data_IF_798459989859
#
_entry.id   IF_798459989859
#
_cell.length_a   1.000
_cell.length_b   1.000
_cell.length_c   1.000
_cell.angle_alpha   90.00
_cell.angle_beta   90.00
_cell.angle_gamma   90.00
#
_symmetry.space_group_name_H-M   'P 1'
#
loop_
_entity.id
_entity.type
_entity.pdbx_description
1 polymer ?
#
# COMPACT_ATOMS: atom_id res chain seq x y z
N UNK A 1 -11.08 -13.55 17.38
CA UNK A 1 -10.53 -13.74 17.24
C UNK A 1 -8.70 -13.20 17.06
N UNK A 2 -8.05 -13.12 17.94
CA UNK A 2 -6.77 -12.03 17.65
C UNK A 2 -7.17 -11.05 18.64
N UNK A 3 -6.94 -11.60 19.80
CA UNK A 3 -7.08 -10.99 21.00
C UNK A 3 -5.90 -9.59 21.82
N UNK A 4 -4.61 -10.03 20.62
CA UNK A 4 -3.08 -9.38 21.45
C UNK A 4 -2.85 -8.36 19.95
N UNK A 5 -2.59 -7.71 20.35
CA UNK A 5 -1.97 -6.37 19.44
C UNK A 5 -0.79 -6.61 19.64
N UNK A 6 0.04 -5.96 18.05
CA UNK A 6 1.81 -5.89 18.06
C UNK A 6 2.12 -5.56 19.09
N UNK A 7 1.73 -4.52 19.68
CA UNK A 7 2.53 -3.58 20.93
C UNK A 7 2.26 -4.74 22.02
N UNK A 8 1.13 -5.08 22.38
CA UNK A 8 1.16 -6.37 23.52
C UNK A 8 2.00 -6.99 23.34
N UNK A 9 2.16 -7.92 22.43
CA UNK A 9 3.69 -8.97 22.23
C UNK A 9 4.59 -8.45 22.48
N UNK A 10 5.39 -7.19 21.95
CA UNK A 10 6.29 -6.72 21.71
C UNK A 10 7.13 -6.25 23.15
N UNK A 11 6.05 -6.15 24.16
CA UNK A 11 6.03 -5.06 25.70
C UNK A 11 6.42 -6.75 26.33
N UNK A 12 5.56 -7.85 26.28
CA UNK A 12 5.77 -9.06 26.87
C UNK A 12 6.65 -9.81 26.39
N UNK A 13 7.39 -9.26 25.63
CA UNK A 13 8.89 -10.19 24.61
C UNK A 13 10.27 -9.88 24.43
N UNK A 14 10.41 -8.09 24.59
CA UNK A 14 11.06 -6.86 24.66
C UNK A 14 11.55 -6.60 25.54
N UNK A 15 12.66 -6.68 26.46
CA UNK A 15 12.61 -5.53 27.68
C UNK A 15 13.65 -4.82 27.74
N UNK A 16 14.20 -4.72 26.19
CA UNK A 16 15.27 -3.44 26.11
C UNK A 16 14.76 -2.10 25.23
N UNK A 17 14.77 -0.97 25.56
CA UNK A 17 13.65 0.14 25.46
C UNK A 17 14.10 0.73 23.65
N UNK A 18 15.59 0.56 23.36
CA UNK A 18 16.25 0.56 21.95
C UNK A 18 15.40 0.05 21.25
N UNK A 19 15.41 -1.54 21.14
CA UNK A 19 14.88 -2.64 20.40
C UNK A 19 13.00 -2.40 20.13
N UNK A 20 12.73 -1.79 21.39
CA UNK A 20 10.97 -1.41 21.10
C UNK A 20 10.97 -0.31 20.76
N UNK A 21 11.70 0.91 20.37
CA UNK A 21 11.74 1.87 19.84
C UNK A 21 12.24 1.51 18.11
N UNK A 22 13.26 0.42 17.95
CA UNK A 22 13.37 0.41 16.85
C UNK A 22 11.78 -0.50 15.81
N UNK A 23 11.23 -1.11 16.30
CA UNK A 23 10.35 -1.73 16.08
C UNK A 23 9.32 -0.88 15.57
N UNK A 24 9.41 -0.14 16.47
CA UNK A 24 7.99 0.73 16.35
C UNK A 24 8.05 2.02 15.71
N UNK A 25 9.23 2.38 15.37
CA UNK A 25 9.75 3.07 14.24
C UNK A 25 9.18 2.51 13.23
N UNK A 26 9.40 0.80 12.53
CA UNK A 26 9.54 0.78 11.60
C UNK A 26 8.28 0.29 10.98
N UNK A 27 7.46 -0.23 12.47
CA UNK A 27 5.97 -0.53 12.23
C UNK A 27 5.31 0.99 11.66
N UNK A 28 5.43 1.95 12.42
CA UNK A 28 4.70 3.23 12.16
C UNK A 28 5.24 4.02 10.62
N UNK A 29 6.65 3.94 10.70
CA UNK A 29 7.00 5.00 9.45
C UNK A 29 7.50 4.19 8.03
N UNK A 30 7.97 2.88 7.87
CA UNK A 30 8.03 2.04 6.64
C UNK A 30 7.15 0.94 6.40
N UNK A 31 6.50 -0.04 7.30
CA UNK A 31 5.93 -0.76 6.98
C UNK A 31 4.39 -0.59 6.64
N UNK A 32 4.25 -0.23 7.60
CA UNK A 32 2.39 0.02 7.54
C UNK A 32 1.67 1.73 8.12
N UNK A 33 2.33 2.04 8.54
CA UNK A 33 2.14 3.77 8.54
C UNK A 33 1.24 3.99 9.92
N UNK A 34 0.81 2.63 10.87
CA UNK A 34 0.03 2.39 12.17
C UNK A 34 0.93 2.70 13.40
N UNK A 35 0.75 2.98 14.11
CA UNK A 35 1.08 2.61 15.50
C UNK A 35 0.83 1.30 15.81
N UNK A 36 1.53 0.16 16.82
CA UNK A 36 1.68 -0.61 17.38
C UNK A 36 0.88 -1.33 17.73
N UNK A 37 -0.02 -0.55 18.49
CA UNK A 37 -1.29 -1.11 19.56
C UNK A 37 -2.56 -1.10 18.66
N UNK A 38 -2.24 -1.14 16.69
CA UNK A 38 -3.63 -0.74 16.02
C UNK A 38 -3.61 -2.18 15.56
N UNK A 39 -2.45 -2.45 15.00
CA UNK A 39 -2.56 -3.77 14.26
C UNK A 39 -2.71 -4.65 15.22
N UNK A 40 -3.49 -5.95 14.56
CA UNK A 40 -3.42 -7.35 15.67
C UNK A 40 -2.17 -8.17 15.15
N UNK A 41 -1.52 -8.82 16.32
CA UNK A 41 -0.16 -9.40 15.79
C UNK A 41 -0.36 -10.63 14.79
N UNK A 42 -1.33 -11.16 15.14
CA UNK A 42 -1.83 -11.91 13.99
C UNK A 42 -1.89 -11.38 12.29
N UNK A 43 -2.52 -10.42 11.75
CA UNK A 43 -2.33 -9.20 10.37
C UNK A 43 -0.91 -8.77 10.27
N UNK A 44 0.31 -8.89 11.24
CA UNK A 44 1.40 -8.18 11.72
C UNK A 44 2.37 -9.40 10.99
N UNK A 45 2.16 -10.38 11.44
CA UNK A 45 2.78 -12.19 10.99
C UNK A 45 2.53 -12.49 9.69
N UNK A 46 1.07 -12.63 9.15
CA UNK A 46 0.20 -12.90 7.83
C UNK A 46 0.89 -11.68 7.04
N UNK A 47 1.08 -10.58 6.98
CA UNK A 47 2.10 -9.53 6.52
C UNK A 47 3.43 -9.93 6.04
N UNK A 48 4.42 -10.35 7.18
CA UNK A 48 5.69 -11.07 6.99
C UNK A 48 5.53 -11.71 6.21
N UNK A 49 4.67 -12.95 6.36
CA UNK A 49 4.73 -14.01 5.69
C UNK A 49 4.56 -13.84 4.14
N UNK A 50 3.55 -12.94 3.84
CA UNK A 50 3.07 -12.66 2.17
C UNK A 50 4.32 -11.65 2.06
N UNK A 51 5.46 -11.30 2.63
CA UNK A 51 6.97 -11.06 2.13
C UNK A 51 7.14 -11.92 0.93
N UNK A 52 6.71 -12.56 1.13
CA UNK A 52 7.62 -14.07 0.63
C UNK A 52 7.35 -14.23 -0.99
N UNK A 53 7.77 -15.11 -1.45
CA UNK A 53 7.61 -15.46 -2.88
C UNK A 53 8.03 -16.94 -3.00
N UNK A 54 7.71 -17.66 -4.72
CA UNK A 54 7.40 -19.56 -4.51
C UNK A 54 8.86 -20.24 -4.09
N UNK A 55 10.66 -19.49 -3.74
CA UNK A 55 11.52 -20.22 -3.53
C UNK A 55 11.93 -19.23 -2.61
N UNK A 56 11.33 -17.97 -1.74
CA UNK A 56 11.98 -17.83 -0.47
C UNK A 56 10.55 -17.27 0.70
N UNK A 57 10.98 -18.02 2.02
CA UNK A 57 10.21 -17.61 3.25
C UNK A 57 9.97 -16.09 3.13
N UNK A 58 8.44 -15.55 3.80
CA UNK A 58 8.76 -14.38 4.31
C UNK A 58 9.12 -13.67 5.15
N UNK A 59 9.71 -12.85 5.53
CA UNK A 59 10.62 -12.56 6.92
C UNK A 59 10.20 -10.70 7.13
N UNK A 60 10.84 -10.39 7.90
CA UNK A 60 10.75 -8.72 8.45
C UNK A 60 11.97 -8.01 7.61
N UNK A 61 13.12 -9.04 7.45
CA UNK A 61 14.10 -8.50 7.17
C UNK A 61 14.09 -7.69 5.50
N UNK A 62 13.00 -9.14 4.84
CA UNK A 62 12.72 -8.78 3.33
C UNK A 62 12.09 -7.52 3.26
N UNK A 63 10.61 -7.06 4.23
CA UNK A 63 9.89 -6.11 4.38
C UNK A 63 11.02 -4.30 4.48
N UNK A 64 11.93 -4.64 5.12
CA UNK A 64 12.63 -3.59 5.48
C UNK A 64 14.01 -2.84 5.05
N UNK A 65 14.79 -4.12 4.21
CA UNK A 65 16.11 -4.09 3.57
C UNK A 65 15.99 -3.40 2.35
N UNK A 66 16.93 -3.17 1.76
CA UNK A 66 17.44 -2.72 0.55
C UNK A 66 17.94 -3.62 -0.43
N UNK A 67 19.30 -4.16 -0.40
CA UNK A 67 19.84 -4.76 -1.18
C UNK A 67 19.22 -6.51 -1.06
N UNK A 68 18.54 -6.77 -1.72
CA UNK A 68 17.95 -8.26 -2.55
C UNK A 68 16.61 -8.32 -1.02
N UNK A 69 16.25 -7.69 -1.13
CA UNK A 69 14.71 -7.45 -0.57
C UNK A 69 13.96 -6.10 -1.00
N UNK A 70 12.71 -5.48 -0.88
CA UNK A 70 11.69 -4.73 -1.02
C UNK A 70 12.09 -3.32 -1.58
N UNK A 71 13.15 -3.07 -1.11
CA UNK A 71 13.59 -1.52 -1.46
C UNK A 71 14.26 -1.66 -2.56
N UNK A 72 15.17 -2.58 -2.49
CA UNK A 72 16.31 -2.80 -3.76
C UNK A 72 16.59 -2.13 -5.22
N UNK A 73 15.16 -1.66 -5.79
CA UNK A 73 15.27 -1.41 -6.74
C UNK A 73 14.49 -0.24 -7.37
N UNK A 74 14.39 0.55 -8.20
CA UNK A 74 13.51 1.64 -8.26
C UNK A 74 13.70 1.68 -9.88
N UNK A 75 11.72 1.69 -10.44
CA UNK A 75 12.10 2.08 -12.15
C UNK A 75 12.99 3.34 -11.92
N UNK A 76 13.42 3.48 -13.20
CA UNK A 76 14.21 4.90 -14.10
C UNK A 76 12.83 5.56 -14.60
N UNK A 77 12.75 6.96 -14.51
CA UNK A 77 11.51 7.64 -14.45
C UNK A 77 10.12 7.48 -13.71
N UNK A 78 9.96 6.04 -12.66
CA UNK A 78 9.01 6.77 -12.03
C UNK A 78 8.29 5.51 -12.40
N UNK A 79 7.52 4.69 -11.16
CA UNK A 79 6.31 3.50 -11.11
C UNK A 79 5.19 3.88 -11.99
N UNK A 80 4.56 4.72 -11.85
CA UNK A 80 3.42 5.55 -13.10
C UNK A 80 3.81 4.94 -14.38
N UNK A 81 4.96 4.69 -15.08
CA UNK A 81 5.18 4.48 -16.27
C UNK A 81 4.24 2.74 -16.07
N UNK A 82 4.43 1.86 -15.77
CA UNK A 82 3.94 0.65 -15.54
C UNK A 82 2.40 0.91 -16.15
N UNK A 83 1.65 1.91 -16.02
CA UNK A 83 -0.07 1.94 -15.45
C UNK A 83 -0.43 2.90 -16.75
N UNK A 84 0.51 4.02 -17.44
CA UNK A 84 0.48 4.54 -18.28
C UNK A 84 0.84 3.49 -19.76
N UNK A 85 2.06 2.74 -19.50
CA UNK A 85 2.74 1.70 -20.84
C UNK A 85 0.98 0.78 -20.67
N UNK A 86 0.54 0.39 -19.76
CA UNK A 86 -0.75 -0.75 -19.95
C UNK A 86 -1.49 -0.22 -19.91
N UNK A 87 -1.69 1.55 -20.60
CA UNK A 87 -3.06 1.89 -20.80
C UNK A 87 -2.74 2.24 -22.01
N UNK A 88 -1.55 2.90 -23.06
CA UNK A 88 -1.49 2.66 -23.91
C UNK A 88 -1.81 1.42 -24.91
N UNK A 89 -1.37 0.38 -24.34
CA UNK A 89 -1.57 -0.87 -24.96
C UNK A 89 -2.68 -1.20 -24.96
N UNK A 90 -3.85 -1.04 -24.01
CA UNK A 90 -5.30 -0.84 -23.61
C UNK A 90 -6.13 -0.55 -24.48
N UNK A 91 -6.01 1.02 -24.89
CA UNK A 91 -6.45 2.08 -25.58
C UNK A 91 -7.26 2.79 -24.76
N UNK A 92 -7.18 3.83 -24.84
CA UNK A 92 -7.62 5.24 -24.19
C UNK A 92 -9.58 5.15 -24.53
N UNK A 93 -9.56 4.35 -25.62
CA UNK A 93 -11.20 4.30 -25.38
C UNK A 93 -11.84 3.17 -24.57
N UNK A 94 -10.70 2.62 -24.32
CA UNK A 94 -11.37 1.85 -22.94
C UNK A 94 -10.92 2.00 -21.43
N UNK A 95 -11.08 3.49 -21.08
CA UNK A 95 -9.96 3.90 -19.95
C UNK A 95 -11.14 5.27 -20.16
N UNK A 96 -11.89 4.96 -18.70
CA UNK A 96 -12.48 6.12 -18.30
C UNK A 96 -12.42 7.37 -17.02
N UNK A 97 -11.62 8.39 -16.93
CA UNK A 97 -11.23 8.84 -15.99
C UNK A 97 -12.35 9.84 -16.20
N UNK A 98 -12.09 10.32 -14.15
CA UNK A 98 -12.77 11.10 -13.85
C UNK A 98 -14.74 10.53 -13.36
N UNK A 99 -14.63 9.12 -13.56
CA UNK A 99 -15.75 8.75 -13.57
C UNK A 99 -15.99 7.91 -12.24
N UNK A 100 -16.15 8.09 -11.31
CA UNK A 100 -16.05 7.26 -10.22
C UNK A 100 -17.65 6.42 -10.23
N UNK A 101 -17.44 5.63 -9.94
CA UNK A 101 -18.22 4.15 -9.92
C UNK A 101 -19.13 4.33 -9.03
N UNK A 102 -20.82 4.63 -8.43
CA UNK A 102 -21.35 4.65 -7.47
C UNK A 102 -22.12 3.30 -7.03
N UNK A 103 -22.45 2.81 -8.09
CA UNK A 103 -23.64 1.35 -7.98
C UNK A 103 -23.01 0.09 -9.01
N UNK A 104 -23.18 -0.90 -8.14
CA UNK A 104 -22.71 -2.15 -9.09
C UNK A 104 -23.98 -2.90 -8.82
N UNK A 105 -24.97 -3.14 -10.17
CA UNK A 105 -26.20 -4.10 -9.51
C UNK A 105 -25.97 -5.56 -10.68
N UNK A 106 -26.45 -6.54 -10.39
CA UNK A 106 -25.94 -7.61 -10.52
C UNK A 106 -27.94 -8.19 -11.36
N UNK A 107 -27.95 -8.12 -12.22
CA UNK A 107 -29.65 -8.43 -12.76
C UNK A 107 -29.57 -9.82 -14.18
N UNK A 108 -30.31 -10.58 -14.24
CA UNK A 108 -30.34 -11.82 -14.99
C UNK A 108 -28.73 -12.33 -15.45
N UNK A 109 -27.69 -12.95 -14.00
CA UNK A 109 -26.58 -13.27 -14.75
C UNK A 109 -25.75 -11.66 -15.26
N UNK A 110 -25.72 -10.86 -15.43
CA UNK A 110 -24.80 -9.69 -15.86
C UNK A 110 -24.83 -8.30 -14.63
N UNK A 111 -23.86 -8.05 -14.85
CA UNK A 111 -23.34 -6.97 -13.68
C UNK A 111 -23.53 -5.53 -14.61
N UNK A 112 -24.42 -4.63 -14.57
CA UNK A 112 -23.95 -3.29 -14.41
C UNK A 112 -23.22 -1.92 -13.22
N UNK A 113 -22.32 -1.74 -14.22
CA UNK A 113 -21.66 -0.74 -13.46
C UNK A 113 -22.06 0.55 -13.61
N UNK A 114 -21.96 1.86 -13.16
CA UNK A 114 -22.92 2.45 -13.08
C UNK A 114 -22.17 4.08 -12.28
N UNK A 115 -21.46 5.31 -12.67
CA UNK A 115 -21.11 6.36 -12.88
C UNK A 115 -21.81 7.72 -13.03
N UNK A 116 -21.47 8.94 -12.40
CA UNK A 116 -22.27 9.98 -12.91
C UNK A 116 -22.82 9.99 -14.49
N UNK A 117 -21.36 9.37 -14.98
CA UNK A 117 -21.18 9.46 -16.72
C UNK A 117 -21.60 8.91 -17.43
N UNK A 118 -21.55 7.39 -17.09
CA UNK A 118 -21.66 6.10 -17.85
C UNK A 118 -21.79 5.12 -17.19
N UNK A 119 -22.64 3.99 -17.71
CA UNK A 119 -22.91 2.57 -17.30
C UNK A 119 -22.60 1.57 -18.45
N UNK A 120 -21.78 0.46 -17.71
CA UNK A 120 -21.39 -0.38 -18.64
C UNK A 120 -22.12 -1.77 -17.89
N UNK A 121 -22.74 -2.34 -18.84
CA UNK A 121 -22.85 -3.85 -18.70
C UNK A 121 -22.06 -5.19 -19.26
N UNK A 122 -21.26 -5.65 -18.09
CA UNK A 122 -20.09 -6.91 -18.16
C UNK A 122 -20.88 -8.51 -17.24
N UNK A 123 -20.09 -9.35 -17.98
CA UNK A 123 -20.20 -10.64 -17.02
C UNK A 123 -19.43 -10.68 -16.05
N UNK A 124 -18.11 -9.81 -15.62
CA UNK A 124 -17.49 -9.71 -14.52
C UNK A 124 -17.23 -8.47 -14.34
N UNK A 125 -17.27 -7.91 -13.03
CA UNK A 125 -16.30 -7.14 -12.61
C UNK A 125 -14.91 -7.18 -11.78
N UNK A 126 -14.12 -6.52 -11.74
CA UNK A 126 -12.79 -5.99 -10.75
C UNK A 126 -12.83 -4.94 -10.11
N UNK A 127 -13.12 -4.62 -9.01
CA UNK A 127 -12.91 -4.30 -7.78
C UNK A 127 -11.52 -3.78 -7.43
N UNK A 128 -10.81 -3.23 -8.12
CA UNK A 128 -9.28 -3.09 -7.70
C UNK A 128 -9.10 -1.82 -7.00
N UNK A 129 -9.24 -1.82 -6.01
CA UNK A 129 -9.19 -0.63 -4.72
C UNK A 129 -9.12 -1.17 -3.73
N UNK A 130 -8.30 -0.34 -2.60
CA UNK A 130 -8.70 -0.65 -0.87
C UNK A 130 -9.76 -0.97 -0.76
N UNK A 131 -10.34 -2.08 0.34
CA UNK A 131 -11.31 -2.15 0.93
C UNK A 131 -12.46 -1.18 1.78
N UNK A 132 -11.60 -0.20 2.31
CA UNK A 132 -12.67 1.21 2.55
C UNK A 132 -13.32 2.01 1.69
N UNK A 133 -12.40 2.00 0.41
CA UNK A 133 -13.01 2.59 -0.66
C UNK A 133 -13.82 1.92 -1.71
N UNK A 134 -13.66 0.21 -1.82
CA UNK A 134 -14.68 -0.56 -2.20
C UNK A 134 -16.19 -0.55 -1.39
N UNK A 135 -15.99 -0.50 -0.36
CA UNK A 135 -17.10 -0.27 0.51
C UNK A 135 -18.35 0.95 0.73
N UNK A 136 -17.82 2.14 -0.33
CA UNK A 136 -18.27 2.91 -0.36
C UNK A 136 -19.47 3.04 -1.80
N UNK A 137 -19.05 1.85 -2.69
CA UNK A 137 -19.99 1.42 -3.39
C UNK A 137 -20.94 0.95 -3.28
N UNK A 138 -22.19 1.10 -3.64
CA UNK A 138 -23.83 0.74 -3.79
C UNK A 138 -23.41 -1.09 -4.64
N UNK A 139 -23.99 -1.99 -3.63
CA UNK A 139 -24.02 -3.33 -4.28
C UNK A 139 -25.30 -3.75 -4.46
N UNK A 140 -26.18 -4.38 -5.88
CA UNK A 140 -27.31 -4.47 -5.53
C UNK A 140 -27.11 -5.94 -6.46
N UNK A 141 -27.32 -7.06 -5.07
CA UNK A 141 -27.28 -7.41 -4.12
C UNK A 141 -26.52 -7.15 -3.24
N UNK A 142 -26.80 -6.58 -1.75
CA UNK A 142 -25.51 -6.67 -1.26
C UNK A 142 -24.50 -7.37 -1.02
N UNK A 143 -23.72 -7.11 -0.51
CA UNK A 143 -22.49 -7.71 -0.75
C UNK A 143 -22.20 -8.70 0.22
N UNK A 144 -21.54 -9.67 0.54
CA UNK A 144 -21.82 -10.87 2.07
C UNK A 144 -21.64 -10.41 3.21
N UNK A 145 -21.90 -10.34 4.13
CA UNK A 145 -21.79 -10.35 5.53
C UNK A 145 -20.28 -9.88 6.00
N UNK A 146 -19.47 -11.13 5.38
CA UNK A 146 -18.09 -11.23 5.68
C UNK A 146 -17.61 -10.22 5.33
N UNK A 147 -17.46 -9.61 3.63
CA UNK A 147 -16.83 -9.14 2.86
C UNK A 147 -17.57 -7.15 3.34
N UNK A 148 -19.05 -7.21 3.59
CA UNK A 148 -19.23 -5.58 4.18
C UNK A 148 -18.33 -5.36 5.47
N UNK A 149 -18.42 -6.03 6.37
CA UNK A 149 -17.41 -6.15 7.99
C UNK A 149 -15.72 -5.98 7.63
N UNK A 150 -15.34 -6.38 6.21
CA UNK A 150 -13.81 -6.14 6.41
C UNK A 150 -14.06 -4.91 5.68
N UNK A 151 -14.43 -4.23 4.76
CA UNK A 151 -14.38 -3.05 4.14
C UNK A 151 -14.33 -1.98 5.09
N UNK A 152 -15.48 -2.71 6.29
CA UNK A 152 -15.69 -1.32 7.55
C UNK A 152 -14.74 -1.37 8.13
N UNK A 153 -13.66 -2.74 8.46
CA UNK A 153 -12.54 -2.84 9.32
C UNK A 153 -11.39 -2.76 9.26
N UNK A 154 -10.87 -2.92 7.69
CA UNK A 154 -9.38 -2.82 7.16
C UNK A 154 -9.10 -0.81 6.71
N UNK A 155 -8.90 -0.49 7.74
CA UNK A 155 -8.54 0.60 7.69
C UNK A 155 -7.05 0.51 7.03
N UNK A 156 -7.09 2.21 6.05
CA UNK A 156 -6.05 2.43 5.80
C UNK A 156 -5.04 3.02 7.05
N UNK A 157 -3.20 2.87 7.20
CA UNK A 157 -2.46 3.65 7.91
C UNK A 157 -2.29 5.11 6.67
N UNK A 158 -1.79 5.98 7.86
CA UNK A 158 -1.67 7.45 7.70
C UNK A 158 -0.08 7.81 7.37
N UNK A 159 0.11 8.40 6.11
CA UNK A 159 1.65 8.38 5.94
C UNK A 159 1.97 9.66 5.05
N UNK A 160 2.88 10.78 5.49
CA UNK A 160 3.33 12.05 4.56
C UNK A 160 4.51 10.99 3.75
N UNK A 161 4.58 11.65 2.64
CA UNK A 161 5.66 11.79 1.53
C UNK A 161 5.98 12.73 1.31
N UNK A 162 7.54 12.91 1.81
CA UNK A 162 8.37 14.77 1.01
C UNK A 162 9.68 13.67 0.59
N UNK A 163 10.12 14.75 -0.52
CA UNK A 163 11.08 14.59 -1.35
C UNK A 163 11.98 16.19 -1.13
N UNK A 164 13.29 15.97 -0.96
CA UNK A 164 13.71 17.52 -0.99
C UNK A 164 14.77 17.00 -1.82
N UNK A 165 15.01 18.71 -3.13
CA UNK A 165 15.53 18.10 -3.74
C UNK A 165 17.19 19.06 -3.64
N UNK A 166 17.97 18.92 -3.72
CA UNK A 166 19.26 19.38 -3.02
C UNK A 166 20.35 19.96 -4.10
N UNK A 167 19.65 19.76 -5.56
CA UNK A 167 20.41 20.23 -6.49
C UNK A 167 20.59 21.98 -6.51
N UNK A 168 20.23 22.52 -5.86
CA UNK A 168 19.83 24.07 -5.07
C UNK A 168 20.91 24.31 -4.03
N UNK A 169 20.88 23.54 -3.51
CA UNK A 169 21.73 23.94 -1.99
C UNK A 169 22.67 23.97 -1.64
N UNK A 170 24.04 23.36 -3.03
CA UNK A 170 25.48 23.27 -2.18
C UNK A 170 25.88 24.67 -2.83
N UNK A 171 25.55 26.03 -2.52
CA UNK A 171 26.92 26.82 -2.75
C UNK A 171 28.37 26.49 -2.46
N UNK A 172 29.23 26.89 -2.95
CA UNK A 172 30.54 26.25 -3.75
C UNK A 172 32.10 27.06 -2.05
N UNK A 173 31.94 26.18 -1.05
CA UNK A 173 32.98 26.13 -0.27
C UNK A 173 34.07 25.13 -0.21
N UNK A 174 33.47 24.11 -0.97
CA UNK A 174 34.03 23.01 -0.57
C UNK A 174 35.28 22.69 -1.77
N UNK A 175 35.05 23.79 -3.11
CA UNK A 175 36.32 23.86 -4.09
C UNK A 175 37.75 24.28 -4.02
N UNK A 176 37.64 24.91 -2.82
CA UNK A 176 38.93 25.86 -2.13
C UNK A 176 39.92 24.97 -1.89
N UNK A 177 39.78 23.91 -0.94
CA UNK A 177 40.15 23.02 -0.32
C UNK A 177 41.11 21.86 -1.46
N UNK A 178 40.53 21.58 -2.42
CA UNK A 178 41.40 20.58 -3.29
C UNK A 178 42.54 21.28 -4.10
N UNK A 179 42.66 22.50 -4.03
CA UNK A 179 43.75 23.36 -4.78
C UNK A 179 45.04 23.59 -4.43
N UNK A 180 44.60 23.10 -3.02
CA UNK A 180 46.29 23.28 -1.87
C UNK A 180 47.39 22.07 -1.97
N UNK A 181 46.72 20.99 -2.34
CA UNK A 181 47.52 19.68 -2.29
C UNK A 181 48.06 19.23 -3.52
N UNK A 182 48.30 20.06 -4.27
CA UNK A 182 49.13 19.78 -5.54
C UNK A 182 50.40 20.45 -5.62
#
# INVERSE_FOLDING_TARGET
MGRMTLKSFLEARITLQDWLFLFETAIRSSILSTETKEPSLLYMLSYIAAAGNQTTPGSINRLVGATGSAQDSRINGGTQLLATALAEKLGAQNIYLDSPVGKVKLNGGRYTVMSNRLQVSAKHVVVAMSPPLAGQISYDPLLPAGRDQLTQRMLMGSIGKGDRNLSQALVPEARAERTAAE
#
